data_IF_541091225046
#
_entry.id   IF_541091225046
#
_cell.length_a   1.000
_cell.length_b   1.000
_cell.length_c   1.000
_cell.angle_alpha   90.00
_cell.angle_beta   90.00
_cell.angle_gamma   90.00
#
_symmetry.space_group_name_H-M   'P 1'
#
loop_
_entity.id
_entity.type
_entity.pdbx_description
1 polymer ?
#
# COMPACT_ATOMS: atom_id res chain seq x y z
N UNK A 1 7.18 2.71 1.65
CA UNK A 1 6.15 1.84 2.18
C UNK A 1 4.58 2.69 1.93
N UNK A 2 4.11 3.81 2.03
CA UNK A 2 2.69 3.96 1.03
C UNK A 2 2.03 3.97 2.73
N UNK A 3 2.16 4.42 3.79
CA UNK A 3 1.46 4.59 5.26
C UNK A 3 1.14 6.04 5.48
N UNK A 4 0.17 5.62 6.61
CA UNK A 4 -0.06 7.07 7.24
C UNK A 4 0.76 7.84 7.84
N UNK A 5 1.55 7.39 8.54
CA UNK A 5 2.69 7.57 9.77
C UNK A 5 4.53 6.90 8.73
N UNK A 6 5.20 7.93 9.36
CA UNK A 6 6.46 7.65 8.81
C UNK A 6 6.34 6.63 9.26
N UNK A 7 8.18 6.03 8.73
CA UNK A 7 8.27 4.57 9.22
C UNK A 7 8.34 4.31 10.59
N UNK A 8 9.03 5.23 11.30
CA UNK A 8 9.80 4.77 12.77
C UNK A 8 8.19 5.00 13.73
N UNK A 9 7.02 5.70 13.04
CA UNK A 9 6.10 5.36 13.61
C UNK A 9 4.96 4.54 13.57
N UNK A 10 5.32 3.32 13.12
CA UNK A 10 5.08 2.29 12.47
C UNK A 10 5.13 1.01 13.49
N UNK A 11 4.37 0.04 13.64
CA UNK A 11 4.92 -1.37 14.33
C UNK A 11 5.44 -2.07 13.92
N UNK A 12 6.58 -2.12 14.02
CA UNK A 12 8.02 -2.97 13.29
C UNK A 12 7.29 -4.26 12.79
N UNK A 13 6.65 -4.97 13.63
CA UNK A 13 5.91 -6.57 13.50
C UNK A 13 4.94 -6.69 11.90
N UNK A 14 4.50 -5.36 11.86
CA UNK A 14 3.20 -5.08 10.83
C UNK A 14 3.78 -5.47 9.93
N UNK A 15 4.55 -3.86 9.57
CA UNK A 15 5.31 -3.37 8.46
C UNK A 15 6.10 -3.45 7.69
N UNK A 16 7.08 -3.87 8.87
CA UNK A 16 8.58 -4.11 8.22
C UNK A 16 8.97 -5.05 6.73
N UNK A 17 8.47 -5.56 6.57
CA UNK A 17 8.39 -6.58 5.63
C UNK A 17 8.12 -5.46 4.06
N UNK A 18 7.25 -4.00 4.70
CA UNK A 18 7.54 -3.30 3.36
C UNK A 18 8.90 -2.34 3.43
N UNK A 19 9.52 -2.37 4.00
CA UNK A 19 10.70 -1.13 4.37
C UNK A 19 11.76 -2.28 3.58
N UNK A 20 12.89 -1.56 3.00
CA UNK A 20 13.92 -1.82 2.35
C UNK A 20 15.40 -2.31 3.20
N UNK A 21 15.45 -3.24 3.00
CA UNK A 21 16.79 -3.48 4.06
C UNK A 21 17.98 -2.66 4.58
N UNK A 22 17.74 -1.64 5.16
CA UNK A 22 18.55 -0.57 5.42
C UNK A 22 19.17 -0.49 6.69
N UNK A 23 19.70 0.51 6.62
CA UNK A 23 20.42 0.49 8.32
C UNK A 23 19.12 0.98 8.54
N UNK A 24 18.34 2.37 8.46
CA UNK A 24 17.14 2.66 8.98
C UNK A 24 16.28 1.32 9.48
N UNK A 25 15.94 0.60 8.46
CA UNK A 25 15.47 -0.54 9.04
C UNK A 25 15.56 -1.26 10.07
N UNK A 26 16.73 -1.61 10.79
CA UNK A 26 17.55 -2.35 11.91
C UNK A 26 17.35 -1.16 13.10
N UNK A 27 17.74 0.05 12.78
CA UNK A 27 17.64 1.05 14.16
C UNK A 27 16.18 0.97 14.48
N UNK A 28 15.27 0.70 13.63
CA UNK A 28 13.91 0.81 13.81
C UNK A 28 13.25 -0.32 14.32
N UNK A 29 14.11 -1.75 14.57
CA UNK A 29 14.39 -3.02 15.16
C UNK A 29 14.90 -2.50 16.23
N UNK A 30 15.82 -2.02 17.08
CA UNK A 30 16.48 -1.58 17.78
C UNK A 30 15.70 -0.75 18.97
N UNK A 31 14.89 0.40 17.97
CA UNK A 31 14.53 1.16 18.66
C UNK A 31 12.49 0.58 19.29
N UNK A 32 12.19 -0.49 18.63
CA UNK A 32 11.23 -1.19 19.17
C UNK A 32 11.87 -2.31 20.56
N UNK A 33 12.39 -2.93 20.15
CA UNK A 33 13.25 -3.74 21.29
C UNK A 33 13.41 -2.35 22.57
N UNK A 34 13.83 -1.66 22.42
CA UNK A 34 14.06 -0.71 23.61
C UNK A 34 13.00 -0.07 24.47
N UNK A 35 11.84 -0.20 23.45
CA UNK A 35 10.30 0.31 24.25
C UNK A 35 10.79 1.52 23.46
N UNK A 36 11.44 2.78 22.86
CA UNK A 36 11.74 3.63 22.29
C UNK A 36 11.24 4.41 21.26
N UNK A 37 10.34 5.33 21.28
CA UNK A 37 9.67 5.83 19.82
C UNK A 37 10.27 7.27 19.59
N UNK A 38 10.46 7.20 17.97
CA UNK A 38 10.75 9.07 17.47
C UNK A 38 9.65 9.29 17.52
N UNK A 39 8.98 10.20 17.89
CA UNK A 39 8.24 11.21 17.56
C UNK A 39 8.66 12.11 16.32
N UNK A 40 7.90 11.84 15.31
CA UNK A 40 8.47 12.77 14.08
C UNK A 40 7.43 13.48 13.26
N UNK A 41 7.33 15.07 13.09
CA UNK A 41 6.33 15.26 12.72
C UNK A 41 6.17 15.36 10.65
N UNK A 42 5.83 14.19 10.34
CA UNK A 42 6.06 14.03 9.18
C UNK A 42 4.67 14.08 8.46
N UNK A 43 5.03 15.16 7.61
CA UNK A 43 3.60 14.93 6.23
C UNK A 43 3.10 13.42 5.88
N UNK A 44 1.71 13.61 5.98
CA UNK A 44 0.76 12.57 6.00
C UNK A 44 0.75 12.56 4.67
N UNK A 45 0.26 11.21 4.06
CA UNK A 45 0.28 11.01 2.62
C UNK A 45 -1.07 11.92 1.94
N UNK A 46 -1.35 12.56 1.14
CA UNK A 46 -2.27 13.75 0.93
C UNK A 46 -3.20 12.96 0.59
N UNK A 47 -4.28 12.41 1.36
CA UNK A 47 -5.72 11.72 0.36
C UNK A 47 -6.47 13.00 -0.61
N UNK A 48 -7.08 12.64 -1.42
CA UNK A 48 -7.48 13.57 -2.49
C UNK A 48 -8.70 13.45 -1.89
N UNK A 49 -9.49 12.76 -1.57
CA UNK A 49 -10.71 12.48 -0.73
C UNK A 49 -11.01 12.70 0.46
N UNK A 50 -11.56 13.22 1.88
CA UNK A 50 -11.93 12.82 3.05
C UNK A 50 -11.81 11.37 3.56
N UNK A 51 -12.70 10.70 2.62
CA UNK A 51 -13.06 9.26 3.07
C UNK A 51 -12.28 8.53 2.59
N UNK A 52 -10.98 8.69 1.77
CA UNK A 52 -10.08 7.76 0.88
C UNK A 52 -9.70 6.96 2.38
N UNK A 53 -8.74 5.71 1.60
CA UNK A 53 -8.53 5.16 1.87
C UNK A 53 -7.42 4.78 1.82
N UNK A 54 -6.15 4.69 2.42
CA UNK A 54 -4.94 4.19 1.82
C UNK A 54 -4.97 2.24 1.80
N UNK A 55 -4.20 2.07 0.55
CA UNK A 55 -4.30 0.43 0.06
C UNK A 55 -3.68 -0.08 1.16
N UNK A 56 -2.67 0.02 1.78
CA UNK A 56 -1.29 -0.28 2.51
C UNK A 56 -2.45 -0.30 3.88
N UNK A 57 -3.16 0.29 4.68
CA UNK A 57 -3.81 0.51 5.64
C UNK A 57 -5.25 -0.85 5.67
N UNK A 58 -5.67 -1.03 4.40
CA UNK A 58 -6.70 -1.78 4.19
C UNK A 58 -5.89 -3.28 3.89
N UNK A 59 -4.76 -3.42 3.86
CA UNK A 59 -4.17 -5.14 3.54
C UNK A 59 -3.87 -5.15 5.25
N UNK A 60 -3.32 -4.55 5.97
CA UNK A 60 -3.11 -4.40 7.02
C UNK A 60 -4.18 -4.63 8.16
N UNK A 61 -5.46 -4.03 7.76
CA UNK A 61 -6.98 -4.49 8.09
C UNK A 61 -7.38 -6.08 7.87
N UNK A 62 -7.24 -5.95 6.67
CA UNK A 62 -7.04 -7.49 6.46
C UNK A 62 -6.81 -8.42 6.91
N UNK A 63 -5.32 -8.33 7.64
CA UNK A 63 -4.26 -9.44 8.34
C UNK A 63 -4.26 -10.23 7.32
N UNK A 64 -3.44 -9.86 6.17
CA UNK A 64 -2.97 -10.65 5.31
C UNK A 64 -1.36 -11.12 5.74
N UNK A 65 -1.20 -11.97 5.50
CA UNK A 65 0.39 -12.65 5.40
C UNK A 65 1.29 -11.76 5.23
N UNK A 66 2.29 -11.35 5.58
CA UNK A 66 3.80 -10.58 5.32
C UNK A 66 3.90 -11.01 3.68
N UNK A 67 4.07 -12.03 3.40
CA UNK A 67 4.62 -12.10 1.86
C UNK A 67 3.51 -12.11 0.68
N UNK A 68 2.11 -11.88 1.11
CA UNK A 68 1.44 -11.18 0.45
C UNK A 68 0.74 -10.06 0.46
N UNK A 69 1.56 -9.32 1.75
CA UNK A 69 1.79 -8.07 1.82
C UNK A 69 2.55 -7.58 1.12
N UNK A 70 3.76 -7.92 0.77
CA UNK A 70 4.99 -7.40 0.05
C UNK A 70 4.68 -7.37 -0.95
N UNK A 71 3.99 -8.61 -1.27
CA UNK A 71 3.19 -8.65 -3.34
C UNK A 71 2.51 -7.65 -3.52
N UNK A 72 1.23 -7.58 -2.36
CA UNK A 72 0.63 -6.41 -2.71
C UNK A 72 0.71 -5.26 -3.05
N UNK A 73 2.41 -4.58 -1.89
CA UNK A 73 2.39 -3.55 -1.97
C UNK A 73 3.43 -2.89 -3.46
N UNK A 74 4.00 -4.15 -3.86
CA UNK A 74 4.96 -4.44 -5.09
C UNK A 74 3.46 -4.50 -6.50
N UNK A 75 3.02 -4.51 -6.44
CA UNK A 75 1.30 -4.78 -7.38
C UNK A 75 1.14 -3.32 -7.02
N UNK A 76 0.98 -2.49 -6.29
CA UNK A 76 0.27 -1.09 -5.81
C UNK A 76 1.86 -0.28 -6.68
N UNK A 77 2.57 -0.73 -5.97
CA UNK A 77 3.93 0.39 -6.75
C UNK A 77 3.99 0.40 -8.12
N UNK A 78 4.12 -1.15 -8.79
CA UNK A 78 4.01 -1.25 -10.50
C UNK A 78 2.79 0.04 -11.01
N UNK A 79 1.78 -0.32 -10.45
CA UNK A 79 0.46 0.81 -10.90
C UNK A 79 0.40 2.10 -10.34
N UNK A 80 1.53 2.78 -9.32
CA UNK A 80 1.68 3.58 -8.93
C UNK A 80 0.36 4.60 -8.45
N UNK A 81 -0.07 3.61 -7.31
CA UNK A 81 -1.78 3.88 -6.77
C UNK A 81 -1.45 3.78 -5.51
N UNK A 82 -1.83 5.24 -4.25
CA UNK A 82 -2.10 4.92 -2.92
C UNK A 82 -2.93 4.52 -2.49
N UNK A 83 -4.44 4.80 -3.01
CA UNK A 83 -5.64 4.83 -2.12
C UNK A 83 -6.56 4.21 -2.98
N UNK A 84 -7.42 3.45 -2.24
CA UNK A 84 -8.89 2.94 -3.05
C UNK A 84 -9.39 3.63 -4.21
N UNK A 85 -9.81 5.28 -3.84
CA UNK A 85 -10.31 5.67 -4.83
C UNK A 85 -9.22 6.03 -6.41
N UNK A 86 -7.72 5.34 -6.43
CA UNK A 86 -7.00 5.48 -7.54
C UNK A 86 -7.39 4.54 -8.39
N UNK A 87 -7.88 3.01 -8.09
CA UNK A 87 -8.31 1.85 -8.09
C UNK A 87 -9.35 1.97 -8.83
N UNK A 88 -10.18 2.34 -8.14
CA UNK A 88 -12.15 2.12 -8.24
C UNK A 88 -12.10 3.79 -9.04
N UNK A 89 -13.67 2.93 -9.98
CA UNK A 89 -14.14 4.12 -10.61
C UNK A 89 -15.30 5.65 -9.94
N UNK A 90 -15.33 6.09 -10.57
CA UNK A 90 -16.07 7.16 -9.58
C UNK A 90 -17.11 7.42 -9.23
N UNK A 91 -17.58 6.39 -9.19
CA UNK A 91 -18.90 5.53 -8.64
C UNK A 91 -18.59 4.71 -7.19
N UNK A 92 -17.05 4.38 -7.13
CA UNK A 92 -16.58 3.58 -6.23
C UNK A 92 -17.08 2.20 -6.06
N UNK A 93 -17.35 1.37 -6.98
CA UNK A 93 -18.18 0.45 -6.94
C UNK A 93 -17.48 -0.77 -7.70
N UNK A 94 -16.70 -0.31 -8.80
CA UNK A 94 -15.98 -1.17 -9.62
C UNK A 94 -14.12 -0.48 -9.56
N UNK A 95 -13.32 -2.09 -9.88
CA UNK A 95 -12.25 -1.63 -10.04
C UNK A 95 -11.80 -0.88 -11.75
N UNK A 96 -11.28 -0.01 -12.06
CA UNK A 96 -10.46 0.28 -13.17
C UNK A 96 -10.11 -0.95 -14.26
N UNK A 97 -10.46 -1.41 -15.29
CA UNK A 97 -10.27 -2.62 -16.22
C UNK A 97 -8.82 -2.30 -16.47
N UNK A 98 -8.41 -1.59 -16.38
CA UNK A 98 -6.36 -0.84 -16.89
C UNK A 98 -6.03 -1.50 -15.24
N UNK A 99 -6.39 -0.75 -14.45
CA UNK A 99 -5.93 -1.48 -13.04
C UNK A 99 -6.02 -2.64 -12.65
N UNK A 100 -7.32 -3.40 -12.99
CA UNK A 100 -7.54 -4.72 -13.22
C UNK A 100 -6.75 -5.27 -13.85
N UNK A 101 -6.29 -5.04 -14.68
CA UNK A 101 -5.26 -6.10 -15.76
C UNK A 101 -3.95 -5.67 -15.81
N UNK A 102 -3.51 -4.68 -15.01
CA UNK A 102 -2.33 -4.45 -14.80
C UNK A 102 -1.21 -3.40 -15.52
N UNK A 103 -2.57 -2.74 -16.26
CA UNK A 103 -1.99 -1.73 -16.99
C UNK A 103 -2.22 -0.11 -16.28
N UNK A 104 -0.53 0.39 -15.77
CA UNK A 104 -0.22 1.48 -15.80
C UNK A 104 -1.07 2.58 -16.45
N UNK A 105 -1.92 3.35 -15.62
CA UNK A 105 -2.51 4.71 -16.82
C UNK A 105 -1.24 6.06 -16.53
N UNK A 106 -0.19 5.78 -17.73
CA UNK A 106 0.31 7.30 -18.08
C UNK A 106 -0.37 8.64 -18.02
N UNK A 107 -1.61 8.72 -17.87
CA UNK A 107 -2.26 9.61 -18.36
C UNK A 107 -2.48 10.45 -16.56
N UNK A 108 -2.22 9.52 -15.46
CA UNK A 108 -2.68 10.15 -14.23
C UNK A 108 -0.85 10.10 -13.73
N UNK A 109 -0.68 11.53 -13.63
CA UNK A 109 0.57 11.44 -12.72
C UNK A 109 0.41 11.83 -11.32
N UNK A 110 0.97 10.46 -10.95
CA UNK A 110 0.98 10.78 -9.16
C UNK A 110 1.97 11.74 -8.64
N UNK A 111 1.47 12.66 -8.22
CA UNK A 111 2.67 13.44 -7.08
C UNK A 111 3.85 13.14 -6.41
N UNK A 112 3.70 11.49 -6.36
CA UNK A 112 4.73 10.65 -5.55
C UNK A 112 6.12 10.12 -6.56
N UNK A 113 7.10 10.39 -5.87
CA UNK A 113 8.16 9.92 -6.96
C UNK A 113 8.16 7.97 -6.23
N UNK A 114 7.66 7.05 -7.44
CA UNK A 114 8.11 5.82 -7.40
C UNK A 114 9.05 4.98 -7.60
N UNK A 115 9.74 4.56 -6.65
CA UNK A 115 10.91 3.24 -7.21
C UNK A 115 10.62 2.52 -8.93
N UNK A 116 11.35 2.47 -9.38
CA UNK A 116 11.74 1.48 -10.74
C UNK A 116 11.00 0.04 -10.05
N UNK A 117 9.93 -0.39 -10.45
CA UNK A 117 9.60 -1.88 -10.38
C UNK A 117 8.71 -2.51 -11.49
N UNK A 118 9.40 -3.72 -11.79
CA UNK A 118 9.25 -4.73 -13.02
C UNK A 118 7.47 -5.11 -12.62
N UNK A 119 6.91 -5.58 -13.43
CA UNK A 119 5.81 -6.14 -13.61
C UNK A 119 5.58 -7.49 -12.94
N UNK A 120 5.05 -7.23 -11.62
CA UNK A 120 4.33 -8.65 -10.76
C UNK A 120 3.83 -10.02 -11.75
N UNK A 121 4.40 -10.97 -11.59
CA UNK A 121 4.32 -11.85 -11.86
C UNK A 121 2.57 -12.72 -12.18
N UNK A 122 2.21 -13.52 -12.75
CA UNK A 122 0.94 -13.32 -13.23
C UNK A 122 0.33 -14.42 -11.66
N UNK A 123 0.55 -14.66 -11.01
CA UNK A 123 0.44 -15.59 -9.58
C UNK A 123 -0.15 -14.22 -8.49
N UNK A 124 1.32 -13.35 -8.34
CA UNK A 124 1.17 -12.32 -7.56
C UNK A 124 0.27 -11.62 -8.24
N UNK A 125 -0.28 -11.31 -9.09
CA UNK A 125 -1.32 -10.66 -9.63
C UNK A 125 -3.04 -11.41 -9.88
N UNK A 126 -2.77 -12.49 -9.75
CA UNK A 126 -4.18 -13.13 -9.22
C UNK A 126 -4.34 -12.95 -8.00
N UNK A 127 -3.22 -12.56 -6.70
CA UNK A 127 -3.58 -12.21 -5.72
C UNK A 127 -4.13 -10.88 -5.38
N UNK A 128 -3.64 -9.81 -6.03
CA UNK A 128 -4.17 -8.43 -6.26
C UNK A 128 -5.15 -8.70 -6.46
N UNK A 129 -5.67 -9.09 -7.44
CA UNK A 129 -7.34 -9.18 -8.34
C UNK A 129 -7.84 -10.11 -6.68
N UNK A 130 -7.55 -10.85 -6.45
CA UNK A 130 -8.70 -11.59 -5.28
C UNK A 130 -8.90 -11.25 -3.94
N UNK A 131 -7.75 -9.93 -3.65
CA UNK A 131 -8.42 -9.57 -2.49
C UNK A 131 -8.46 -8.33 -2.81
N UNK A 132 -8.44 -7.00 -4.07
CA UNK A 132 -9.36 -6.36 -3.88
C UNK A 132 -10.32 -6.38 -4.30
N UNK A 133 -10.97 -7.31 -4.99
CA UNK A 133 -12.52 -7.97 -5.48
C UNK A 133 -12.56 -8.06 -3.82
N UNK A 134 -12.45 -9.14 -2.93
CA UNK A 134 -12.94 -9.10 -1.93
C UNK A 134 -13.51 -7.91 -0.60
N UNK A 135 -12.43 -7.27 -0.78
CA UNK A 135 -12.66 -5.50 -0.04
C UNK A 135 -13.90 -5.05 -0.67
N UNK A 136 -13.79 -4.83 -1.99
CA UNK A 136 -15.01 -3.73 -2.85
C UNK A 136 -16.14 -4.30 -2.64
N UNK A 137 -16.30 -6.28 -2.32
CA UNK A 137 -17.51 -6.65 -1.92
C UNK A 137 -18.07 -6.32 -0.44
N UNK A 138 -17.09 -5.90 0.28
CA UNK A 138 -17.45 -5.74 1.66
C UNK A 138 -17.73 -4.41 2.10
N UNK A 139 -17.52 -3.52 1.21
CA UNK A 139 -18.05 -1.99 0.92
C UNK A 139 -19.13 -1.77 0.05
N UNK A 140 -19.47 -2.88 -0.88
CA UNK A 140 -21.09 -2.46 -1.52
C UNK A 140 -22.43 -3.14 -0.98
N UNK A 141 -22.33 -3.47 0.15
CA UNK A 141 -23.47 -3.88 1.28
C UNK A 141 -23.65 -2.92 2.44
#
# INVERSE_FOLDING_TARGET
MGTSFGILQQVYINTAILASDTWLKRVWKELEALDMYVAFDSPALTLRYQHDTLLVNLFLKLEVDQDKLLWLNWCRMFLQVCTVSDITTADERFIRRAIWDGLRDDTVRSPYQWPRTVRPTRQHWELWQTLTLLELRLFCF
#
